data_IF_076840639013
#
_entry.id   IF_076840639013
#
_cell.length_a   1.000
_cell.length_b   1.000
_cell.length_c   1.000
_cell.angle_alpha   90.00
_cell.angle_beta   90.00
_cell.angle_gamma   90.00
#
_symmetry.space_group_name_H-M   'P 1'
#
loop_
_entity.id
_entity.type
_entity.pdbx_description
1 polymer ?
#
# COMPACT_ATOMS: atom_id res chain seq x y z
N UNK A 1 -6.57 28.70 11.46
CA UNK A 1 -6.57 28.23 10.22
C UNK A 1 -7.75 26.52 10.37
N UNK A 2 -8.86 27.37 9.65
CA UNK A 2 -9.49 26.03 9.58
C UNK A 2 -8.74 24.09 8.86
N UNK A 3 -8.98 23.54 10.06
CA UNK A 3 -8.78 22.14 9.69
C UNK A 3 -8.95 21.63 8.37
N UNK A 4 -8.50 20.96 7.47
CA UNK A 4 -8.78 20.49 6.80
C UNK A 4 -9.21 18.94 7.17
N UNK A 5 -10.69 18.60 6.33
CA UNK A 5 -11.25 17.41 6.66
C UNK A 5 -10.95 16.41 6.01
N UNK A 6 -9.60 16.81 5.43
CA UNK A 6 -8.58 15.66 4.70
C UNK A 6 -7.45 15.53 5.50
N UNK A 7 -6.85 14.39 5.17
CA UNK A 7 -5.43 14.11 5.87
C UNK A 7 -4.09 15.15 4.99
N UNK A 8 -2.99 14.65 5.40
CA UNK A 8 -1.96 15.67 4.36
C UNK A 8 -2.13 14.66 3.00
N UNK A 9 -1.63 15.63 2.14
CA UNK A 9 -2.08 15.44 0.72
C UNK A 9 -3.17 14.62 -0.02
N UNK A 10 -4.49 15.18 0.83
CA UNK A 10 -5.70 14.59 0.13
C UNK A 10 -6.19 16.23 0.07
N UNK A 11 -6.69 16.31 -0.66
CA UNK A 11 -7.85 17.67 -1.20
C UNK A 11 -9.25 16.87 -1.68
N UNK A 12 -10.46 17.37 -2.01
CA UNK A 12 -11.30 17.05 -2.71
C UNK A 12 -11.51 16.58 -3.44
N UNK A 13 -11.01 17.14 -4.67
CA UNK A 13 -10.75 16.75 -6.43
C UNK A 13 -10.56 15.33 -5.93
N UNK A 14 -9.20 15.00 -5.32
CA UNK A 14 -8.37 13.51 -5.26
C UNK A 14 -9.67 12.74 -4.64
N UNK A 15 -10.35 13.20 -3.59
CA UNK A 15 -11.13 12.59 -3.40
C UNK A 15 -12.25 11.70 -4.35
N UNK A 16 -13.02 12.59 -4.40
CA UNK A 16 -13.74 12.63 -5.76
C UNK A 16 -13.55 11.79 -6.91
N UNK A 17 -12.34 11.74 -7.35
CA UNK A 17 -11.44 10.95 -8.53
C UNK A 17 -11.44 9.59 -7.68
N UNK A 18 -11.42 9.16 -6.29
CA UNK A 18 -11.28 7.76 -6.04
C UNK A 18 -12.39 7.53 -6.10
N UNK A 19 -13.30 8.08 -5.22
CA UNK A 19 -14.65 7.83 -5.52
C UNK A 19 -15.37 7.16 -6.72
N UNK A 20 -15.19 8.28 -7.87
CA UNK A 20 -15.24 7.90 -9.18
C UNK A 20 -15.08 6.81 -9.83
N UNK A 21 -13.21 6.34 -9.46
CA UNK A 21 -12.76 5.22 -10.03
C UNK A 21 -13.41 3.65 -9.39
N UNK A 22 -13.42 3.90 -7.93
CA UNK A 22 -14.20 2.83 -7.46
C UNK A 22 -15.46 2.48 -7.87
N UNK A 23 -16.30 3.82 -8.11
CA UNK A 23 -17.26 3.31 -8.21
C UNK A 23 -17.96 2.58 -9.47
N UNK A 24 -17.01 2.76 -10.37
CA UNK A 24 -17.31 2.15 -12.11
C UNK A 24 -16.14 0.76 -11.64
N UNK A 25 -15.38 0.68 -10.67
CA UNK A 25 -14.79 -0.75 -10.69
C UNK A 25 -15.38 -1.49 -10.84
N UNK A 26 -15.45 -3.04 -12.07
CA UNK A 26 -16.15 -4.47 -12.01
C UNK A 26 -15.88 -4.98 -10.82
N UNK A 27 -16.37 -6.15 -10.44
CA UNK A 27 -15.58 -7.14 -9.56
C UNK A 27 -14.61 -7.98 -10.07
N UNK A 28 -14.38 -7.66 -11.38
CA UNK A 28 -13.19 -8.56 -11.97
C UNK A 28 -11.98 -8.00 -11.57
N UNK A 29 -12.01 -6.40 -12.39
CA UNK A 29 -11.34 -5.41 -11.77
C UNK A 29 -10.31 -5.25 -10.36
N UNK A 30 -11.72 -5.44 -9.45
CA UNK A 30 -11.09 -5.00 -8.26
C UNK A 30 -10.33 -6.31 -7.67
N UNK A 31 -11.02 -7.83 -8.27
CA UNK A 31 -9.86 -8.31 -8.14
C UNK A 31 -8.61 -8.94 -8.65
N UNK A 32 -8.48 -8.46 -9.57
CA UNK A 32 -7.01 -8.21 -10.38
C UNK A 32 -6.10 -7.21 -9.48
N UNK A 33 -6.89 -5.74 -9.08
CA UNK A 33 -6.09 -4.94 -8.59
C UNK A 33 -5.54 -5.54 -7.29
N UNK A 34 -6.31 -6.42 -6.24
CA UNK A 34 -6.32 -7.29 -5.37
C UNK A 34 -4.93 -8.02 -5.50
N UNK A 35 -4.84 -8.74 -6.35
CA UNK A 35 -3.94 -9.42 -6.82
C UNK A 35 -3.01 -9.60 -7.62
N UNK A 36 -2.33 -8.41 -8.20
CA UNK A 36 -1.68 -7.35 -8.53
C UNK A 36 -0.54 -7.11 -7.78
N UNK A 37 -0.64 -6.96 -6.64
CA UNK A 37 0.37 -6.94 -5.95
C UNK A 37 1.07 -8.26 -5.24
N UNK A 38 0.36 -9.88 -5.46
CA UNK A 38 0.53 -10.68 -5.45
C UNK A 38 2.09 -11.52 -6.66
N UNK A 39 2.16 -10.54 -7.95
CA UNK A 39 2.19 -11.31 -9.05
C UNK A 39 4.02 -10.50 -8.75
N UNK A 40 4.62 -9.43 -7.83
CA UNK A 40 5.59 -9.52 -7.66
C UNK A 40 6.76 -10.47 -7.34
N UNK A 41 7.69 -10.74 -8.55
CA UNK A 41 8.54 -11.73 -8.30
C UNK A 41 9.32 -11.41 -7.34
N UNK A 42 10.06 -10.13 -6.98
CA UNK A 42 10.85 -9.72 -5.92
C UNK A 42 10.67 -9.71 -4.15
N UNK A 43 9.16 -10.46 -4.08
CA UNK A 43 8.30 -10.09 -3.34
C UNK A 43 7.56 -12.05 -2.35
N UNK A 44 7.67 -11.96 -1.57
CA UNK A 44 6.91 -13.09 -1.01
C UNK A 44 5.87 -13.12 -0.21
N UNK A 45 4.61 -13.77 0.05
CA UNK A 45 3.91 -13.80 1.26
C UNK A 45 4.19 -14.79 2.72
N UNK A 46 4.46 -14.51 3.40
CA UNK A 46 4.60 -15.30 4.40
C UNK A 46 3.80 -14.94 6.22
N UNK A 47 3.32 -15.99 6.23
CA UNK A 47 2.92 -15.59 7.57
C UNK A 47 3.72 -15.46 8.92
N UNK A 48 3.94 -14.16 9.45
CA UNK A 48 4.16 -13.72 10.97
C UNK A 48 3.52 -13.61 11.84
N UNK A 49 3.71 -14.49 13.25
CA UNK A 49 3.54 -14.10 14.79
C UNK A 49 3.77 -12.91 14.99
N UNK A 50 2.49 -11.82 15.18
CA UNK A 50 2.26 -10.80 15.58
C UNK A 50 3.15 -10.13 16.63
N UNK A 51 4.00 -10.59 17.40
CA UNK A 51 4.86 -10.82 18.41
C UNK A 51 6.64 -10.54 17.48
N UNK A 52 6.41 -11.20 16.14
CA UNK A 52 7.93 -11.25 15.43
C UNK A 52 7.87 -10.05 14.61
N UNK A 53 6.55 -9.05 14.01
CA UNK A 53 6.35 -8.13 13.10
C UNK A 53 7.22 -7.06 13.61
N UNK A 54 7.86 -6.23 14.64
CA UNK A 54 8.86 -5.15 14.45
C UNK A 54 9.37 -5.86 13.95
N UNK A 55 10.67 -7.28 14.26
CA UNK A 55 11.82 -7.78 14.07
C UNK A 55 11.46 -7.63 12.95
N UNK A 56 11.06 -8.40 12.09
CA UNK A 56 10.73 -8.61 10.87
C UNK A 56 10.67 -7.22 9.92
N UNK A 57 9.78 -6.13 10.27
CA UNK A 57 10.03 -4.38 9.50
C UNK A 57 11.40 -4.23 9.51
N UNK A 58 12.29 -4.30 10.60
CA UNK A 58 13.68 -3.50 11.39
C UNK A 58 14.76 -4.29 10.00
N UNK A 59 14.43 -5.76 9.98
CA UNK A 59 14.98 -6.38 8.53
C UNK A 59 15.38 -5.78 7.78
N UNK A 60 13.63 -6.12 7.05
CA UNK A 60 13.32 -5.27 5.40
C UNK A 60 13.70 -4.24 5.59
N UNK A 61 13.73 -3.21 6.61
CA UNK A 61 14.17 -1.92 6.02
C UNK A 61 16.10 -1.61 6.42
N UNK A 62 16.52 -2.56 7.12
CA UNK A 62 18.18 -3.01 6.57
C UNK A 62 18.46 -3.16 5.75
N UNK A 63 18.00 -4.15 4.68
CA UNK A 63 17.89 -4.62 3.78
C UNK A 63 17.87 -3.61 2.70
N UNK A 64 16.38 -2.79 2.47
CA UNK A 64 16.37 -1.61 1.54
C UNK A 64 17.32 -0.53 1.68
N UNK A 65 17.39 -0.22 2.40
CA UNK A 65 18.75 0.78 3.05
C UNK A 65 20.39 -0.16 2.02
N UNK A 66 20.19 -1.05 2.68
CA UNK A 66 21.62 -1.93 2.09
C UNK A 66 21.81 -1.98 0.40
N UNK A 67 20.50 -2.46 0.06
CA UNK A 67 20.34 -2.19 -1.25
C UNK A 67 19.96 -1.22 -2.33
N UNK A 68 19.61 0.09 -1.31
CA UNK A 68 19.63 1.79 -1.95
C UNK A 68 21.22 2.10 -1.99
N UNK A 69 22.14 1.55 -1.45
CA UNK A 69 23.75 2.35 -1.58
C UNK A 69 24.52 1.92 -2.19
N UNK A 70 23.75 0.49 -3.43
CA UNK A 70 24.51 -0.16 -3.84
C UNK A 70 23.83 0.34 -5.36
#
# INVERSE_FOLDING_TARGET
>A
MKQSKFPSGWNEERVRNVLAYYEKQSQVEAVAEDEADFDHQNQTLMMVPGALLPIVRELIEKHQVAAGQA
#
